data_IF_571245306203
#
_entry.id   IF_571245306203
#
_cell.length_a   1.000
_cell.length_b   1.000
_cell.length_c   1.000
_cell.angle_alpha   90.00
_cell.angle_beta   90.00
_cell.angle_gamma   90.00
#
_symmetry.space_group_name_H-M   'P 1'
#
loop_
_entity.id
_entity.type
_entity.pdbx_description
1 polymer ?
#
# COMPACT_ATOMS: atom_id res chain seq x y z
N UNK A 1 -22.53 9.61 25.19
CA UNK A 1 -23.09 8.82 23.99
C UNK A 1 -21.86 8.92 22.94
N UNK A 2 -21.03 8.28 23.68
CA UNK A 2 -19.57 7.76 22.76
C UNK A 2 -19.87 6.61 22.41
N UNK A 3 -20.60 5.43 22.20
CA UNK A 3 -20.94 4.26 21.38
C UNK A 3 -21.61 4.44 20.27
N UNK A 4 -22.19 5.37 19.78
CA UNK A 4 -22.56 5.43 18.50
C UNK A 4 -22.22 5.97 17.33
N UNK A 5 -20.75 6.45 17.32
CA UNK A 5 -19.98 7.10 16.42
C UNK A 5 -18.69 5.70 15.99
N UNK A 6 -19.10 4.16 16.25
CA UNK A 6 -18.46 3.09 16.22
C UNK A 6 -19.04 2.73 14.89
N UNK A 7 -20.14 3.08 14.50
CA UNK A 7 -20.71 2.43 13.41
C UNK A 7 -20.68 2.93 11.60
N UNK A 8 -19.68 4.03 11.68
CA UNK A 8 -19.71 4.22 10.01
C UNK A 8 -18.42 3.85 9.92
N UNK A 9 -18.77 2.46 8.65
CA UNK A 9 -17.55 2.15 7.77
C UNK A 9 -16.47 1.69 8.16
N UNK A 10 -15.84 0.35 8.54
CA UNK A 10 -14.99 -0.77 8.37
C UNK A 10 -14.67 -0.49 6.91
N UNK A 11 -14.09 0.64 6.35
CA UNK A 11 -13.83 0.64 4.93
C UNK A 11 -12.39 -0.64 5.20
N UNK A 12 -12.79 -1.69 5.14
CA UNK A 12 -11.92 -3.36 4.91
C UNK A 12 -10.91 -2.36 4.49
N UNK A 13 -9.56 -2.32 4.83
CA UNK A 13 -8.05 -1.74 4.42
C UNK A 13 -7.65 -3.62 3.83
N UNK A 14 -8.02 -3.49 2.43
CA UNK A 14 -7.35 -4.76 1.66
C UNK A 14 -5.76 -4.59 1.71
N UNK A 15 -5.09 -5.09 2.05
CA UNK A 15 -3.58 -5.07 2.88
C UNK A 15 -3.06 -6.67 1.25
N UNK A 16 -1.87 -5.47 0.62
CA UNK A 16 -1.30 -6.87 0.06
C UNK A 16 -0.14 -7.41 0.33
N UNK A 17 -0.30 -8.56 -0.42
CA UNK A 17 0.50 -9.81 0.70
C UNK A 17 1.10 -10.41 -0.76
N UNK A 18 2.18 -11.33 -0.66
CA UNK A 18 2.91 -12.20 -1.86
C UNK A 18 2.72 -13.72 -1.24
N UNK A 19 2.35 -14.70 -2.27
CA UNK A 19 2.30 -16.14 -2.23
C UNK A 19 3.85 -16.05 -2.97
N UNK A 20 4.53 -17.10 -2.17
CA UNK A 20 5.83 -17.93 -2.48
C UNK A 20 5.90 -19.20 -2.98
N UNK A 21 5.99 -19.46 -4.56
CA UNK A 21 5.49 -20.86 -4.65
C UNK A 21 6.76 -21.30 -5.01
N UNK A 22 6.71 -22.79 -4.75
CA UNK A 22 7.90 -23.61 -5.17
C UNK A 22 7.99 -24.52 -5.54
N UNK A 23 8.96 -25.51 -6.62
CA UNK A 23 8.04 -26.73 -6.89
C UNK A 23 9.39 -27.56 -6.17
N UNK A 24 8.16 -29.10 -6.22
CA UNK A 24 8.96 -30.25 -5.10
C UNK A 24 10.06 -30.93 -6.13
N UNK A 25 9.73 -30.52 -7.37
CA UNK A 25 10.42 -31.44 -8.25
C UNK A 25 11.72 -30.88 -8.97
N UNK A 26 11.41 -29.23 -8.96
CA UNK A 26 12.91 -28.34 -9.85
C UNK A 26 13.46 -27.69 -8.78
N UNK A 27 14.45 -28.22 -8.20
CA UNK A 27 14.87 -27.64 -7.37
C UNK A 27 16.01 -25.81 -7.64
N UNK A 28 15.07 -25.34 -8.18
CA UNK A 28 15.19 -23.56 -8.29
C UNK A 28 14.25 -23.21 -9.41
N UNK A 29 12.76 -23.33 -9.63
CA UNK A 29 12.36 -23.02 -9.90
C UNK A 29 10.99 -21.81 -8.92
N UNK A 30 11.65 -20.84 -8.38
CA UNK A 30 9.95 -20.20 -7.33
C UNK A 30 10.28 -19.12 -7.74
N UNK A 31 8.40 -18.42 -7.81
CA UNK A 31 8.37 -17.49 -8.13
C UNK A 31 7.26 -16.96 -7.00
N UNK A 32 6.85 -15.69 -7.10
CA UNK A 32 6.21 -14.61 -5.90
C UNK A 32 5.04 -14.33 -6.81
N UNK A 33 3.80 -14.09 -6.36
CA UNK A 33 2.41 -13.97 -7.11
C UNK A 33 1.80 -13.21 -5.79
N UNK A 34 1.05 -11.91 -6.56
CA UNK A 34 0.38 -11.04 -5.76
C UNK A 34 -0.64 -11.59 -5.16
N UNK A 35 -1.12 -11.37 -3.91
CA UNK A 35 -2.33 -11.75 -3.29
C UNK A 35 -3.19 -10.90 -2.23
N UNK A 36 -4.46 -10.90 -2.38
CA UNK A 36 -5.14 -9.28 -1.63
C UNK A 36 -5.03 -10.52 -0.31
N UNK A 37 -5.37 -10.03 0.77
CA UNK A 37 -5.47 -10.61 1.93
C UNK A 37 -6.01 -9.76 2.96
N UNK A 38 -7.10 -9.69 3.84
CA UNK A 38 -7.58 -9.15 5.17
C UNK A 38 -6.72 -9.47 6.17
N UNK A 39 -5.91 -8.31 6.52
CA UNK A 39 -4.90 -8.66 8.20
C UNK A 39 -6.01 -9.13 9.64
N UNK A 40 -7.46 -8.35 9.38
CA UNK A 40 -8.41 -8.54 10.21
C UNK A 40 -8.65 -10.48 10.75
N UNK A 41 -8.76 -10.76 9.45
CA UNK A 41 -9.08 -12.29 9.58
C UNK A 41 -7.71 -13.29 10.23
N UNK A 42 -6.64 -13.00 9.43
CA UNK A 42 -5.07 -13.82 10.11
C UNK A 42 -4.29 -12.90 9.71
N UNK A 43 -3.43 -12.90 10.98
CA UNK A 43 -1.84 -11.88 10.73
C UNK A 43 -1.32 -12.54 9.55
N UNK A 44 -0.34 -12.37 8.57
CA UNK A 44 0.50 -12.73 7.78
C UNK A 44 1.85 -12.70 8.41
N UNK A 45 2.96 -13.66 8.60
CA UNK A 45 4.50 -13.67 9.02
C UNK A 45 4.95 -12.31 8.07
N UNK A 46 5.79 -11.62 8.10
CA UNK A 46 6.42 -10.44 7.38
C UNK A 46 7.77 -11.32 6.06
N UNK A 47 8.42 -12.22 6.97
CA UNK A 47 9.11 -13.10 6.91
C UNK A 47 8.91 -14.35 6.04
N UNK A 48 9.52 -14.19 4.66
CA UNK A 48 9.12 -16.14 4.33
C UNK A 48 9.53 -16.80 5.14
N UNK A 49 10.98 -16.64 6.39
CA UNK A 49 11.41 -17.57 7.04
C UNK A 49 10.60 -18.22 8.04
N UNK A 50 9.41 -17.56 8.27
CA UNK A 50 8.76 -17.41 9.47
C UNK A 50 6.98 -17.70 9.15
N UNK A 51 7.06 -17.91 7.23
CA UNK A 51 5.90 -18.44 6.45
C UNK A 51 5.70 -19.90 6.50
N UNK A 52 4.64 -20.59 7.12
CA UNK A 52 4.66 -21.77 7.15
C UNK A 52 4.17 -22.23 5.81
N UNK A 53 5.52 -22.88 4.97
CA UNK A 53 5.66 -23.82 3.61
C UNK A 53 4.58 -24.89 3.95
N UNK A 54 3.44 -24.86 2.82
CA UNK A 54 2.00 -26.17 3.37
C UNK A 54 2.32 -26.86 1.74
N UNK A 55 1.81 -27.79 1.53
CA UNK A 55 1.03 -28.64 0.61
C UNK A 55 -0.26 -27.35 -0.18
N UNK A 56 -0.05 -26.45 -1.50
CA UNK A 56 -0.75 -26.69 -2.11
C UNK A 56 -1.91 -28.17 -2.80
N UNK A 57 -2.76 -27.28 -2.44
CA UNK A 57 -4.11 -28.45 -3.06
C UNK A 57 -4.98 -27.60 -4.20
N UNK A 58 -4.74 -28.17 -5.16
CA UNK A 58 -6.04 -27.89 -6.32
C UNK A 58 -6.82 -28.03 -5.85
N UNK A 59 -8.34 -27.31 -5.71
CA UNK A 59 -9.89 -27.51 -5.65
C UNK A 59 -10.10 -26.75 -6.58
N UNK A 60 -9.80 -25.97 -7.33
CA UNK A 60 -10.03 -25.06 -8.45
C UNK A 60 -11.90 -25.73 -9.44
N UNK A 61 -11.49 -26.74 -9.16
CA UNK A 61 -13.03 -27.67 -9.77
C UNK A 61 -14.31 -26.94 -9.02
N UNK A 62 -13.95 -27.21 -8.03
CA UNK A 62 -14.98 -26.85 -6.80
C UNK A 62 -15.03 -25.27 -6.26
N UNK A 63 -16.23 -24.64 -5.88
CA UNK A 63 -16.50 -23.64 -5.32
C UNK A 63 -16.12 -23.87 -3.78
N UNK A 64 -16.63 -25.13 -3.08
CA UNK A 64 -16.08 -25.08 -1.73
C UNK A 64 -17.22 -24.45 -1.01
N UNK A 65 -18.96 -24.44 -1.23
CA UNK A 65 -19.63 -24.06 -0.70
C UNK A 65 -20.27 -25.05 0.07
N UNK A 66 -20.31 -26.24 -0.17
CA UNK A 66 -20.80 -26.91 0.89
C UNK A 66 -19.91 -28.18 1.05
N UNK A 67 -20.80 -29.16 2.14
CA UNK A 67 -19.51 -30.02 2.44
C UNK A 67 -19.06 -31.00 1.37
N UNK A 68 -19.97 -31.18 0.78
CA UNK A 68 -20.09 -32.16 -0.11
C UNK A 68 -18.75 -32.29 -1.62
N UNK A 69 -18.29 -30.67 -1.52
CA UNK A 69 -17.26 -30.06 -2.40
C UNK A 69 -15.96 -30.51 -1.35
N UNK A 70 -15.83 -31.24 -0.51
CA UNK A 70 -14.25 -31.37 0.21
C UNK A 70 -14.01 -32.90 0.17
N UNK A 71 -12.96 -33.05 -0.42
CA UNK A 71 -12.16 -33.99 -0.52
C UNK A 71 -12.55 -35.10 0.51
N UNK A 72 -12.25 -36.56 0.41
CA UNK A 72 -12.42 -37.38 1.47
C UNK A 72 -11.22 -37.21 2.41
N UNK A 73 -11.08 -37.29 3.57
CA UNK A 73 -10.21 -36.73 4.25
C UNK A 73 -9.59 -35.47 4.69
N UNK A 74 -10.09 -34.64 4.02
CA UNK A 74 -10.31 -32.91 4.16
C UNK A 74 -8.81 -32.06 3.61
N UNK A 75 -8.04 -31.51 4.06
CA UNK A 75 -7.30 -30.48 4.11
C UNK A 75 -6.26 -30.90 4.86
N UNK A 76 -6.00 -31.35 5.89
CA UNK A 76 -4.92 -32.22 6.73
C UNK A 76 -3.13 -31.08 6.75
N UNK A 77 -3.78 -30.02 6.97
CA UNK A 77 -2.35 -29.29 6.89
C UNK A 77 -1.64 -29.26 5.20
N UNK A 78 -2.98 -28.53 4.40
CA UNK A 78 -2.49 -28.02 3.32
C UNK A 78 -3.31 -26.78 3.11
N UNK A 79 -3.34 -25.94 2.11
CA UNK A 79 -3.69 -24.95 1.32
C UNK A 79 -4.50 -25.40 0.18
N UNK A 80 -5.97 -25.32 0.51
CA UNK A 80 -6.78 -25.40 -0.68
C UNK A 80 -6.65 -24.06 -1.55
N UNK A 81 -6.97 -24.01 -2.84
CA UNK A 81 -7.22 -23.53 -3.73
C UNK A 81 -8.62 -23.73 -4.30
N UNK A 82 -9.07 -22.54 -4.39
CA UNK A 82 -10.94 -22.73 -4.46
C UNK A 82 -11.29 -21.54 -5.45
N UNK A 83 -12.12 -22.02 -6.26
CA UNK A 83 -12.53 -20.66 -7.24
C UNK A 83 -13.76 -19.65 -6.58
N UNK A 84 -13.86 -18.53 -6.85
CA UNK A 84 -15.07 -17.41 -6.73
C UNK A 84 -15.54 -17.86 -6.83
N UNK A 85 -16.98 -17.90 -6.06
CA UNK A 85 -18.49 -18.74 -6.75
C UNK A 85 -19.51 -17.78 -5.82
N UNK A 86 -21.27 -18.15 -5.53
CA UNK A 86 -21.97 -17.75 -4.74
C UNK A 86 -22.18 -17.64 -3.85
N UNK A 87 -21.21 -18.23 -2.86
CA UNK A 87 -21.29 -18.01 -1.41
C UNK A 87 -20.15 -17.32 -0.68
N UNK A 88 -20.11 -16.58 0.56
CA UNK A 88 -19.59 -15.83 0.92
C UNK A 88 -18.18 -16.28 1.78
N UNK A 89 -17.53 -15.03 1.33
CA UNK A 89 -15.82 -15.59 1.80
C UNK A 89 -15.68 -16.40 3.34
N UNK A 90 -16.85 -15.62 4.55
CA UNK A 90 -16.49 -16.20 5.53
C UNK A 90 -17.02 -17.71 5.51
N UNK A 91 -18.26 -18.35 4.69
CA UNK A 91 -18.78 -19.51 4.79
C UNK A 91 -17.48 -20.89 4.13
N UNK A 92 -16.48 -20.50 3.30
CA UNK A 92 -15.60 -21.14 2.67
C UNK A 92 -14.65 -21.48 3.40
N UNK A 93 -13.80 -20.31 4.15
CA UNK A 93 -12.80 -20.35 5.21
C UNK A 93 -13.30 -20.81 6.48
N UNK A 94 -14.63 -21.05 6.94
CA UNK A 94 -15.43 -21.88 7.95
C UNK A 94 -15.37 -22.99 7.85
N UNK A 95 -15.77 -23.44 6.05
CA UNK A 95 -15.60 -24.79 5.90
C UNK A 95 -14.30 -25.28 5.40
N UNK A 96 -13.27 -24.73 5.25
CA UNK A 96 -11.74 -25.14 5.16
C UNK A 96 -11.06 -25.11 6.86
N UNK A 97 -11.58 -24.37 7.15
CA UNK A 97 -11.09 -24.74 8.75
C UNK A 97 -10.93 -25.85 9.47
N UNK A 98 -12.57 -26.18 9.69
CA UNK A 98 -13.07 -27.49 10.43
C UNK A 98 -12.95 -28.45 9.40
N UNK A 99 -12.42 -28.44 8.38
CA UNK A 99 -11.58 -29.78 7.64
C UNK A 99 -10.23 -29.68 7.82
N UNK A 100 -9.23 -28.93 8.58
CA UNK A 100 -8.26 -28.78 8.47
C UNK A 100 -7.29 -28.29 8.05
N UNK A 101 -7.54 -27.43 7.25
CA UNK A 101 -7.28 -26.46 6.35
C UNK A 101 -5.76 -25.07 7.04
N UNK A 102 -4.86 -25.14 6.51
CA UNK A 102 -3.85 -24.07 7.25
C UNK A 102 -4.07 -22.65 6.74
N UNK A 103 -4.45 -22.48 5.78
CA UNK A 103 -4.80 -21.25 5.12
C UNK A 103 -5.81 -22.01 3.64
N UNK A 104 -6.11 -20.83 3.03
CA UNK A 104 -7.45 -20.94 2.09
C UNK A 104 -6.71 -19.57 0.71
N UNK A 105 -6.41 -20.27 -0.24
CA UNK A 105 -6.83 -18.90 -1.30
C UNK A 105 -7.68 -19.16 -2.77
N UNK A 106 -8.30 -18.17 -2.40
CA UNK A 106 -9.79 -17.81 -3.31
C UNK A 106 -9.11 -16.96 -4.80
N UNK A 107 -9.85 -17.61 -6.18
CA UNK A 107 -9.03 -17.48 -7.22
C UNK A 107 -10.44 -16.47 -7.34
N UNK A 108 -10.40 -15.60 -8.15
CA UNK A 108 -11.28 -14.72 -8.46
C UNK A 108 -10.44 -14.48 -10.14
N UNK A 109 -11.55 -14.37 -11.01
CA UNK A 109 -11.90 -14.09 -12.25
C UNK A 109 -12.07 -12.77 -12.81
N UNK A 110 -12.98 -12.04 -11.94
CA UNK A 110 -13.02 -10.39 -11.90
C UNK A 110 -11.93 -9.75 -10.95
N UNK A 111 -12.34 -8.34 -10.28
CA UNK A 111 -11.82 -7.76 -9.91
C UNK A 111 -11.63 -8.50 -8.49
N UNK A 112 -10.29 -8.33 -7.80
CA UNK A 112 -10.06 -8.89 -6.71
C UNK A 112 -10.60 -7.86 -5.50
N UNK A 113 -11.76 -8.31 -4.98
CA UNK A 113 -12.21 -7.24 -4.04
C UNK A 113 -11.61 -8.01 -2.64
N UNK A 114 -11.71 -7.23 -1.70
CA UNK A 114 -11.30 -7.73 -0.23
C UNK A 114 -12.69 -8.79 0.34
N UNK A 115 -12.07 -9.66 0.94
CA UNK A 115 -12.69 -10.48 1.58
C UNK A 115 -13.34 -9.72 2.91
N UNK A 116 -14.56 -8.97 2.98
CA UNK A 116 -15.14 -8.20 4.12
C UNK A 116 -16.11 -8.94 5.09
N UNK A 117 -16.32 -8.89 6.23
CA UNK A 117 -16.80 -9.75 7.04
C UNK A 117 -17.35 -9.01 7.76
N UNK A 118 -18.30 -9.54 8.75
CA UNK A 118 -18.40 -8.92 10.03
C UNK A 118 -17.35 -9.29 11.42
N UNK A 119 -17.48 -7.93 12.08
CA UNK A 119 -16.43 -8.26 13.24
C UNK A 119 -16.20 -9.62 14.13
N UNK A 120 -17.56 -9.92 14.39
CA UNK A 120 -17.95 -10.96 15.40
C UNK A 120 -17.52 -12.19 14.35
N UNK A 121 -17.31 -12.53 13.10
CA UNK A 121 -16.97 -13.05 12.08
C UNK A 121 -15.43 -13.35 12.37
N UNK A 122 -14.80 -12.49 12.08
CA UNK A 122 -13.48 -12.30 11.99
C UNK A 122 -12.70 -13.50 13.68
N UNK A 123 -13.83 -13.14 14.85
CA UNK A 123 -13.30 -13.89 16.10
C UNK A 123 -13.19 -15.57 15.78
N UNK A 124 -14.03 -15.97 14.87
CA UNK A 124 -14.29 -17.45 14.56
C UNK A 124 -13.01 -17.64 13.34
N UNK A 125 -12.28 -17.16 13.05
CA UNK A 125 -11.40 -17.39 11.89
C UNK A 125 -9.97 -17.23 12.18
N UNK A 126 -9.30 -18.67 12.35
CA UNK A 126 -7.73 -18.55 12.58
C UNK A 126 -6.83 -18.71 11.76
N UNK A 127 -7.49 -18.92 10.68
CA UNK A 127 -6.96 -19.21 9.29
C UNK A 127 -6.34 -17.68 8.61
N UNK A 128 -5.35 -18.06 7.47
CA UNK A 128 -5.37 -16.44 6.63
C UNK A 128 -5.77 -17.41 5.55
N UNK A 129 -6.44 -16.01 4.79
CA UNK A 129 -7.34 -15.75 3.37
C UNK A 129 -6.95 -14.87 2.51
N UNK A 130 -6.53 -15.49 1.49
CA UNK A 130 -6.00 -14.94 0.48
C UNK A 130 -7.20 -14.86 -0.89
N UNK A 131 -6.98 -13.54 -1.51
CA UNK A 131 -7.78 -13.76 -2.83
C UNK A 131 -6.12 -13.54 -4.15
N UNK A 132 -6.62 -14.79 -4.56
CA UNK A 132 -5.47 -14.74 -6.29
C UNK A 132 -6.20 -14.25 -7.82
N UNK A 133 -5.42 -13.66 -8.48
CA UNK A 133 -5.85 -13.65 -9.85
C UNK A 133 -5.63 -15.24 -10.73
N UNK A 134 -7.20 -15.26 -11.46
CA UNK A 134 -7.13 -16.78 -12.01
C UNK A 134 -6.32 -16.71 -13.57
N UNK A 135 -5.39 -15.35 -13.93
CA UNK A 135 -4.16 -15.70 -14.70
C UNK A 135 -3.30 -16.45 -13.83
N UNK A 136 -3.00 -15.75 -12.41
CA UNK A 136 -1.51 -16.54 -11.44
C UNK A 136 -1.66 -18.30 -11.49
N UNK A 137 -3.39 -18.07 -10.77
CA UNK A 137 -3.25 -19.44 -10.95
C UNK A 137 -2.90 -20.63 -11.93
N UNK A 138 -3.64 -19.94 -12.96
CA UNK A 138 -3.41 -21.14 -14.68
C UNK A 138 -1.50 -20.44 -14.72
N UNK A 139 -0.93 -19.68 -14.16
CA UNK A 139 0.55 -19.81 -14.28
C UNK A 139 1.45 -20.53 -13.55
N UNK A 140 0.82 -20.90 -12.15
CA UNK A 140 1.21 -21.74 -11.30
C UNK A 140 1.11 -23.19 -11.65
N UNK A 141 -0.13 -23.64 -12.14
CA UNK A 141 -0.32 -24.88 -12.46
C UNK A 141 0.19 -25.34 -13.80
N UNK A 142 0.10 -24.61 -14.36
CA UNK A 142 1.25 -24.62 -15.68
C UNK A 142 3.08 -24.87 -15.48
N UNK A 143 3.14 -24.07 -14.34
CA UNK A 143 4.64 -23.78 -14.58
C UNK A 143 5.07 -24.60 -13.54
N UNK A 144 4.31 -25.22 -12.37
CA UNK A 144 4.99 -25.94 -11.17
C UNK A 144 4.63 -27.03 -11.05
N UNK A 145 3.06 -27.50 -11.91
CA UNK A 145 2.14 -28.54 -12.20
C UNK A 145 1.36 -28.91 -10.24
N UNK A 146 1.16 -30.55 -10.26
CA UNK A 146 0.18 -31.03 -9.59
C UNK A 146 0.51 -31.23 -8.05
N UNK A 147 2.17 -30.90 -7.84
CA UNK A 147 2.63 -30.79 -6.23
C UNK A 147 3.66 -29.95 -5.92
N UNK A 148 3.03 -28.60 -5.06
CA UNK A 148 4.02 -27.83 -5.03
C UNK A 148 3.37 -27.34 -3.55
N UNK A 149 4.48 -26.27 -3.54
CA UNK A 149 4.80 -25.67 -1.98
C UNK A 149 4.46 -24.89 -2.10
N UNK A 150 3.73 -23.77 -0.94
CA UNK A 150 3.26 -22.21 -1.13
C UNK A 150 3.31 -21.61 0.26
N UNK A 151 4.26 -20.72 0.48
CA UNK A 151 4.02 -19.59 1.71
C UNK A 151 3.76 -18.36 1.46
N UNK A 152 2.50 -18.05 2.28
CA UNK A 152 2.40 -16.70 2.28
C UNK A 152 2.81 -15.77 3.64
N UNK A 153 3.39 -14.85 2.82
CA UNK A 153 3.53 -13.48 3.92
C UNK A 153 3.66 -11.93 2.83
N UNK A 154 3.35 -10.95 4.10
CA UNK A 154 2.98 -10.00 3.78
C UNK A 154 4.08 -8.83 3.84
N UNK A 155 4.89 -8.34 2.64
CA UNK A 155 6.09 -7.79 3.04
C UNK A 155 5.97 -6.33 3.63
N UNK A 156 6.65 -5.54 4.66
CA UNK A 156 6.02 -4.19 4.77
C UNK A 156 6.66 -3.45 3.86
N UNK A 157 5.49 -2.69 3.48
CA UNK A 157 5.80 -1.57 2.33
C UNK A 157 6.72 -0.49 2.80
N UNK A 158 7.98 -0.24 2.43
CA UNK A 158 8.61 0.63 2.63
C UNK A 158 8.48 2.28 2.68
N UNK A 159 8.29 2.55 3.88
CA UNK A 159 7.53 3.78 4.30
C UNK A 159 8.02 4.41 3.92
N UNK A 160 9.49 4.50 3.30
CA UNK A 160 10.46 5.68 2.67
C UNK A 160 11.09 5.35 1.50
N UNK A 161 10.51 5.36 0.49
CA UNK A 161 11.30 4.82 -0.64
C UNK A 161 12.91 5.84 -0.86
N UNK A 162 14.06 5.14 -0.66
CA UNK A 162 15.01 5.53 -0.93
C UNK A 162 15.38 6.39 -2.51
N UNK A 163 14.12 6.04 -3.77
CA UNK A 163 14.20 6.63 -4.20
C UNK A 163 13.47 8.33 -4.56
N UNK A 164 12.74 8.60 -3.41
CA UNK A 164 12.43 9.55 -2.96
C UNK A 164 13.21 10.67 -2.40
N UNK A 165 14.23 9.96 -1.23
CA UNK A 165 15.00 10.56 -0.80
C UNK A 165 16.14 11.16 -1.97
N UNK A 166 16.43 10.32 -3.23
CA UNK A 166 17.59 11.09 -4.13
C UNK A 166 17.04 12.00 -4.78
N UNK A 167 16.01 11.57 -5.14
CA UNK A 167 14.77 12.96 -5.80
C UNK A 167 14.92 14.39 -4.92
N UNK A 168 14.94 13.68 -3.86
CA UNK A 168 14.86 15.35 -2.96
C UNK A 168 16.06 15.82 -2.65
N UNK A 169 17.17 14.99 -3.02
CA UNK A 169 18.63 16.07 -2.70
C UNK A 169 19.23 16.18 -3.77
N UNK A 170 18.64 15.75 -5.15
CA UNK A 170 18.85 16.50 -6.20
C UNK A 170 18.51 17.77 -6.51
N UNK A 171 17.06 17.69 -6.34
CA UNK A 171 16.17 19.14 -6.35
C UNK A 171 17.11 20.21 -5.30
N UNK A 172 16.79 19.77 -4.09
CA UNK A 172 17.66 21.08 -3.58
C UNK A 172 18.89 21.20 -3.57
N UNK A 173 19.94 20.14 -4.27
CA UNK A 173 21.32 20.41 -4.32
C UNK A 173 21.05 21.36 -5.88
N UNK A 174 20.34 21.49 -6.82
CA UNK A 174 20.37 21.98 -7.87
C UNK A 174 19.77 23.20 -7.84
N UNK A 175 18.63 23.39 -6.82
CA UNK A 175 18.08 24.99 -6.90
C UNK A 175 19.61 25.51 -5.76
N UNK A 176 20.02 25.06 -4.53
CA UNK A 176 21.33 25.83 -3.81
C UNK A 176 22.51 25.67 -5.38
N UNK A 177 23.05 25.06 -6.06
CA UNK A 177 24.19 25.61 -7.07
C UNK A 177 23.97 26.52 -7.80
N UNK A 178 22.34 26.30 -8.76
CA UNK A 178 21.89 27.36 -9.43
C UNK A 178 21.56 28.57 -8.45
N UNK A 179 21.48 29.01 -7.80
CA UNK A 179 21.05 30.10 -6.65
C UNK A 179 22.56 30.67 -6.78
N UNK A 180 23.82 29.71 -6.54
CA UNK A 180 24.79 30.08 -6.05
C UNK A 180 25.21 30.69 -7.11
N UNK A 181 25.30 30.14 -8.30
CA UNK A 181 25.43 30.45 -9.96
C UNK A 181 24.90 31.99 -10.21
N UNK A 182 23.67 31.96 -9.78
CA UNK A 182 23.27 33.03 -10.32
C UNK A 182 23.50 34.41 -9.11
N UNK A 183 23.59 34.15 -7.87
CA UNK A 183 24.24 35.21 -6.90
C UNK A 183 25.55 35.57 -7.09
N UNK A 184 26.62 34.58 -7.62
CA UNK A 184 28.06 35.07 -7.73
C UNK A 184 28.30 36.11 -9.18
N UNK A 185 27.48 35.50 -9.93
CA UNK A 185 27.56 36.55 -11.37
C UNK A 185 27.06 37.55 -10.78
N UNK A 186 26.25 38.74 -9.73
CA UNK A 186 25.96 39.29 -9.50
C UNK A 186 27.22 40.14 -8.65
N UNK A 187 27.42 39.59 -7.85
CA UNK A 187 28.64 40.22 -6.89
C UNK A 187 29.70 40.72 -7.78
N UNK A 188 30.38 39.68 -8.81
CA UNK A 188 31.52 39.85 -9.82
C UNK A 188 31.18 40.91 -10.46
N UNK A 189 29.67 41.54 -10.60
CA UNK A 189 29.67 42.46 -11.51
C UNK A 189 29.69 43.73 -10.86
N UNK A 190 28.95 43.64 -9.93
CA UNK A 190 29.25 44.77 -8.68
C UNK A 190 31.00 44.83 -8.25
N UNK A 191 31.44 44.05 -7.73
CA UNK A 191 33.04 44.40 -7.54
C UNK A 191 33.72 45.13 -8.82
N UNK A 192 33.72 44.65 -9.56
CA UNK A 192 34.37 45.21 -10.98
C UNK A 192 33.93 46.68 -11.14
N UNK A 193 32.51 46.96 -10.95
CA UNK A 193 32.04 48.03 -11.02
C UNK A 193 32.67 49.04 -9.82
N UNK A 194 32.64 48.47 -8.63
CA UNK A 194 33.12 49.46 -7.41
C UNK A 194 34.78 49.76 -7.86
N UNK A 195 35.68 49.02 -8.20
CA UNK A 195 36.93 48.94 -9.02
C UNK A 195 37.04 49.86 -9.72
N UNK A 196 35.55 50.73 -10.64
CA UNK A 196 36.24 52.30 -11.85
C UNK A 196 35.61 53.01 -11.16
N UNK A 197 35.17 53.42 -10.11
CA UNK A 197 34.35 54.43 -9.83
C UNK A 197 34.65 54.95 -8.51
N UNK A 198 35.91 55.52 -8.29
CA UNK A 198 36.81 56.20 -6.72
C UNK A 198 36.80 57.66 -7.21
N UNK A 199 35.78 58.36 -7.05
CA UNK A 199 35.48 59.32 -7.59
C UNK A 199 34.14 60.15 -7.03
N UNK A 200 33.80 60.16 -6.11
CA UNK A 200 32.78 61.27 -5.08
C UNK A 200 31.46 60.54 -5.11
N UNK A 201 31.03 60.76 -3.98
CA UNK A 201 29.87 61.14 -3.17
C UNK A 201 28.51 60.41 -3.08
N UNK A 202 27.95 59.51 -2.98
CA UNK A 202 26.63 59.75 -2.23
C UNK A 202 26.37 58.09 -1.83
N UNK A 203 26.14 57.91 -0.54
CA UNK A 203 25.15 57.06 0.40
C UNK A 203 24.24 57.29 -0.06
N UNK A 204 23.62 56.16 -1.00
CA UNK A 204 21.97 55.64 -1.47
C UNK A 204 22.17 54.27 -1.30
N UNK A 205 21.14 53.94 0.24
CA UNK A 205 20.43 52.45 -0.04
C UNK A 205 20.41 51.37 -1.45
N UNK A 206 21.31 50.81 -1.22
CA UNK A 206 20.98 49.85 -2.30
C UNK A 206 21.13 48.77 -0.24
N UNK A 207 19.48 48.52 0.13
CA UNK A 207 18.77 46.82 0.41
C UNK A 207 18.83 46.42 -0.20
N UNK A 208 20.01 45.84 -0.89
CA UNK A 208 20.89 44.14 -1.86
C UNK A 208 20.65 43.51 -0.24
N UNK A 209 19.26 43.03 0.26
CA UNK A 209 19.38 42.11 1.43
C UNK A 209 20.23 41.10 0.94
N UNK A 210 21.74 40.69 0.87
CA UNK A 210 22.23 39.99 0.22
C UNK A 210 22.17 38.70 1.15
N UNK A 211 21.43 37.34 -0.44
CA UNK A 211 20.68 36.16 0.03
C UNK A 211 22.10 35.91 0.35
N UNK A 212 22.30 35.96 1.56
CA UNK A 212 23.23 35.10 2.16
C UNK A 212 23.15 33.63 2.25
N UNK A 213 23.98 32.63 1.47
CA UNK A 213 24.01 31.10 1.64
C UNK A 213 23.48 30.97 3.25
N UNK A 214 23.59 31.78 3.70
CA UNK A 214 23.22 31.49 4.95
C UNK A 214 21.32 31.37 5.18
N UNK A 215 21.02 32.30 4.67
CA UNK A 215 19.25 32.52 4.75
C UNK A 215 18.73 31.91 3.22
N UNK A 216 19.72 30.85 2.75
CA UNK A 216 19.18 29.87 1.84
C UNK A 216 19.27 28.69 2.37
N UNK A 217 20.32 28.49 3.20
CA UNK A 217 20.67 27.42 3.98
C UNK A 217 19.64 27.16 5.68
N UNK A 218 18.97 28.48 5.87
CA UNK A 218 17.65 28.72 6.69
C UNK A 218 16.46 28.08 5.89
N UNK A 219 15.88 28.63 4.74
CA UNK A 219 15.22 28.32 4.38
C UNK A 219 15.03 27.00 3.87
N UNK A 220 16.14 26.42 3.63
CA UNK A 220 15.93 24.64 3.53
C UNK A 220 16.18 23.64 4.45
N UNK A 221 16.81 24.52 5.40
CA UNK A 221 16.28 23.55 6.66
C UNK A 221 14.74 23.35 6.70
N UNK A 222 14.42 25.19 7.00
CA UNK A 222 12.67 24.89 7.30
C UNK A 222 11.64 24.68 6.44
N UNK A 223 12.47 24.49 5.23
CA UNK A 223 11.87 23.59 4.25
C UNK A 223 11.96 22.11 4.20
N UNK A 224 12.68 21.44 4.99
CA UNK A 224 13.25 20.12 5.53
C UNK A 224 12.13 20.07 6.37
N UNK A 225 12.06 21.00 7.81
CA UNK A 225 11.36 20.14 8.55
C UNK A 225 10.04 20.42 8.25
N UNK A 226 9.32 21.43 7.02
CA UNK A 226 7.79 21.23 7.45
C UNK A 226 7.70 19.77 5.92
N UNK A 227 8.58 19.44 5.23
CA UNK A 227 8.40 17.96 4.98
C UNK A 227 8.27 17.20 5.66
N UNK A 228 8.84 16.61 6.51
CA UNK A 228 9.25 15.41 7.54
C UNK A 228 7.33 15.91 8.60
N UNK A 229 7.22 17.20 9.11
CA UNK A 229 6.17 17.04 9.56
C UNK A 229 5.03 16.53 8.08
N UNK A 230 5.24 16.93 7.40
CA UNK A 230 3.92 16.96 6.63
C UNK A 230 3.87 15.16 6.37
N UNK A 231 5.40 15.05 5.82
CA UNK A 231 5.82 13.38 5.84
C UNK A 231 4.45 12.27 7.41
N UNK A 232 4.92 13.09 8.16
CA UNK A 232 4.24 12.36 9.63
C UNK A 232 2.77 12.35 9.86
N UNK A 233 2.50 13.91 9.13
CA UNK A 233 0.92 13.89 8.79
C UNK A 233 0.24 13.03 7.82
N UNK A 234 0.88 13.08 6.64
CA UNK A 234 0.29 12.06 5.39
C UNK A 234 0.22 10.83 6.53
N UNK A 235 1.14 9.56 6.89
CA UNK A 235 1.22 8.59 7.58
C UNK A 235 -0.33 8.73 8.81
N UNK A 236 -0.89 9.60 9.43
CA UNK A 236 -1.61 10.06 10.33
C UNK A 236 -2.84 10.18 9.40
N UNK A 237 -2.84 10.45 8.08
CA UNK A 237 -4.32 10.82 6.94
C UNK A 237 -4.78 10.00 6.42
N UNK A 238 -3.54 8.84 6.10
CA UNK A 238 -4.77 7.79 5.74
C UNK A 238 -5.63 6.97 6.34
N UNK A 239 -5.91 7.32 8.07
CA UNK A 239 -6.77 6.49 8.40
C UNK A 239 -7.56 7.80 8.81
N UNK A 240 -7.66 9.10 8.79
CA UNK A 240 -8.37 10.01 9.61
C UNK A 240 -9.05 11.19 8.66
N UNK A 241 -8.22 11.31 7.23
CA UNK A 241 -8.44 12.68 6.04
C UNK A 241 -10.11 11.24 5.50
N UNK A 242 -9.86 10.66 4.63
CA UNK A 242 -10.93 9.90 4.45
C UNK A 242 -12.22 10.35 4.51
N UNK A 243 -12.47 10.27 6.34
CA UNK A 243 -13.34 11.01 6.90
C UNK A 243 -14.22 12.40 7.07
N UNK A 244 -12.78 13.10 6.66
CA UNK A 244 -12.46 14.67 7.04
C UNK A 244 -12.99 15.18 5.29
N UNK A 245 -12.50 14.35 4.21
CA UNK A 245 -12.64 14.82 2.80
C UNK A 245 -14.21 14.47 2.70
N UNK A 246 -14.46 13.33 3.27
CA UNK A 246 -16.09 13.32 3.08
C UNK A 246 -17.06 13.53 3.48
N UNK A 247 -17.00 13.98 4.98
CA UNK A 247 -17.50 15.15 5.75
C UNK A 247 -17.85 16.83 5.08
N UNK A 248 -16.29 16.70 4.31
CA UNK A 248 -16.20 18.49 3.94
C UNK A 248 -16.81 18.67 2.73
N UNK A 249 -16.79 17.32 1.58
CA UNK A 249 -17.62 17.24 0.58
C UNK A 249 -19.31 17.15 0.61
N UNK A 250 -19.18 17.10 1.86
CA UNK A 250 -20.77 16.98 2.59
C UNK A 250 -21.61 18.11 2.27
N UNK A 251 -20.77 19.09 3.36
CA UNK A 251 -20.98 20.38 4.23
C UNK A 251 -20.33 21.51 3.04
N UNK A 252 -19.95 21.03 1.74
CA UNK A 252 -19.62 22.38 0.82
C UNK A 252 -20.23 22.52 -0.63
N UNK A 253 -21.30 21.55 -0.96
CA UNK A 253 -22.07 21.12 -1.68
C UNK A 253 -24.00 21.58 -1.34
N UNK A 254 -24.12 22.34 -0.75
CA UNK A 254 -25.29 22.95 -1.19
C UNK A 254 -25.14 24.47 -1.09
N UNK A 255 -25.40 25.50 -1.91
CA UNK A 255 -26.92 25.23 -2.73
C UNK A 255 -26.54 25.60 -3.98
N UNK A 256 -27.19 24.85 -5.03
CA UNK A 256 -27.87 24.95 -6.72
C UNK A 256 -26.51 24.26 -7.78
N UNK A 257 -26.54 23.39 -7.48
CA UNK A 257 -26.62 22.36 -8.82
C UNK A 257 -27.27 20.98 -8.90
N UNK A 258 -28.69 21.32 -9.79
CA UNK A 258 -29.27 19.76 -9.88
C UNK A 258 -28.23 19.05 -11.10
N UNK A 259 -27.93 18.04 -10.86
CA UNK A 259 -28.56 17.48 -12.02
C UNK A 259 -28.01 15.80 -11.24
N UNK A 260 -29.09 15.00 -11.93
CA UNK A 260 -28.99 13.50 -11.62
C UNK A 260 -28.19 12.50 -12.13
N UNK A 261 -28.09 11.40 -11.25
CA UNK A 261 -28.09 10.01 -12.06
C UNK A 261 -28.38 9.11 -11.45
N UNK A 262 -29.68 8.54 -10.86
CA UNK A 262 -29.94 7.26 -10.59
C UNK A 262 -29.05 5.88 -10.25
N UNK A 263 -29.54 5.98 -8.84
CA UNK A 263 -29.13 4.30 -8.52
C UNK A 263 -30.33 3.70 -7.88
N UNK A 264 -31.27 2.83 -9.01
CA UNK A 264 -32.35 2.15 -8.29
C UNK A 264 -32.21 0.62 -8.82
N UNK A 265 -32.43 -0.46 -8.30
CA UNK A 265 -32.16 -1.59 -8.76
C UNK A 265 -31.16 -2.31 -8.78
#
# INVERSE_FOLDING_TARGET
NLENMKGLEALVLCEYGMVHVTSEKSSGSAKDYCILFNSDWAHLPHDLTKAALLHLQDQTASVLCSPADVPDGGFSNRIPMVMRGNCTFYEKVRLAQINGARGLLIVSRERLVPPGGNRSQYEEIDIPVALLSYSDMLDISKTFGPSVKVAMYAPNEPVLDYNMVIIFVMAVGTVAIGGYWAGSRDVKKRYMKHKRDDGSDKKHDDETVDVTPVMICVFVVMCCSMLILLYQFYDRLGEETVAGYFSCLFFSCLPNCKCPTQFSH
#
